data_IF_084612591474
#
_entry.id   IF_084612591474
#
_cell.length_a   1.000
_cell.length_b   1.000
_cell.length_c   1.000
_cell.angle_alpha   90.00
_cell.angle_beta   90.00
_cell.angle_gamma   90.00
#
_symmetry.space_group_name_H-M   'P 1'
#
loop_
_entity.id
_entity.type
_entity.pdbx_description
1 polymer ?
#
# COMPACT_ATOMS: atom_id res chain seq x y z
N UNK A 1 -7.19 -14.96 3.34
CA UNK A 1 -6.55 -14.36 2.46
C UNK A 1 -6.66 -15.53 0.50
N UNK A 2 -7.07 -15.19 -0.36
CA UNK A 2 -7.11 -16.29 -1.40
C UNK A 2 -5.56 -16.32 -2.05
N UNK A 3 -5.13 -17.26 -2.39
CA UNK A 3 -3.45 -17.72 -2.90
C UNK A 3 -3.78 -18.10 -4.27
N UNK A 4 -2.36 -17.08 -5.14
CA UNK A 4 -2.65 -17.76 -6.13
C UNK A 4 -0.99 -18.59 -6.81
N UNK A 5 -1.46 -18.53 -7.82
CA UNK A 5 0.33 -19.33 -8.60
C UNK A 5 1.04 -17.41 -8.63
N UNK A 6 2.37 -17.12 -8.37
CA UNK A 6 2.68 -15.85 -8.47
C UNK A 6 2.63 -15.11 -9.75
N UNK A 7 2.92 -15.92 -10.79
CA UNK A 7 2.93 -15.15 -12.39
C UNK A 7 1.25 -15.77 -13.08
N UNK A 8 0.56 -16.08 -11.90
CA UNK A 8 -1.05 -16.21 -12.58
C UNK A 8 -1.88 -14.70 -13.30
N UNK A 9 -2.89 -14.99 -14.05
CA UNK A 9 -3.61 -13.55 -14.43
C UNK A 9 -4.30 -13.35 -13.09
N UNK A 10 -4.71 -14.07 -11.91
CA UNK A 10 -5.41 -13.15 -10.68
C UNK A 10 -4.27 -12.47 -9.72
N UNK A 11 -3.29 -12.64 -9.53
CA UNK A 11 -2.25 -11.59 -9.27
C UNK A 11 -2.17 -10.76 -10.18
N UNK A 12 -2.20 -10.45 -10.98
CA UNK A 12 -2.02 -9.13 -11.75
C UNK A 12 -3.74 -8.63 -11.70
N UNK A 13 -4.57 -8.98 -11.62
CA UNK A 13 -5.85 -8.75 -11.10
C UNK A 13 -5.96 -8.19 -9.97
N UNK A 14 -5.49 -8.86 -8.86
CA UNK A 14 -5.29 -8.40 -7.75
C UNK A 14 -5.01 -7.14 -7.52
N UNK A 15 -3.47 -7.18 -7.99
CA UNK A 15 -2.52 -5.64 -7.96
C UNK A 15 -3.11 -4.70 -8.69
N UNK A 16 -3.97 -5.23 -10.02
CA UNK A 16 -4.37 -4.03 -10.77
C UNK A 16 -5.60 -3.33 -9.54
N UNK A 17 -6.42 -4.12 -8.94
CA UNK A 17 -7.29 -3.77 -7.86
C UNK A 17 -7.16 -3.38 -6.61
N UNK A 18 -5.71 -3.48 -6.32
CA UNK A 18 -5.10 -2.97 -4.52
C UNK A 18 -5.70 -3.93 -3.95
N UNK A 19 -5.89 -5.38 -4.08
CA UNK A 19 -6.12 -6.15 -3.28
C UNK A 19 -5.69 -7.33 -3.02
N UNK A 20 -5.64 -7.30 -1.24
CA UNK A 20 -4.70 -8.25 -0.26
C UNK A 20 -5.03 -9.55 -1.23
N UNK A 21 -3.35 -9.90 -1.75
CA UNK A 21 -3.15 -11.60 -1.86
C UNK A 21 -1.91 -12.20 -1.05
N UNK A 22 -2.03 -13.31 -1.73
CA UNK A 22 -1.06 -14.11 -1.50
C UNK A 22 -0.42 -15.11 -2.14
N UNK A 23 0.69 -16.00 -2.61
CA UNK A 23 1.09 -16.22 -3.73
C UNK A 23 2.07 -17.58 -3.09
N UNK A 24 2.18 -18.83 -3.55
CA UNK A 24 2.91 -19.77 -3.44
C UNK A 24 4.50 -19.69 -3.47
N UNK A 25 5.09 -18.32 -3.92
CA UNK A 25 6.52 -18.33 -4.27
C UNK A 25 7.08 -17.00 -3.00
N UNK A 26 6.42 -16.65 -2.07
CA UNK A 26 6.58 -15.42 -1.03
C UNK A 26 5.85 -14.17 -1.85
N UNK A 27 5.32 -14.19 -2.52
CA UNK A 27 4.40 -13.04 -3.24
C UNK A 27 3.78 -12.28 -2.80
N UNK A 28 2.97 -11.46 -2.37
CA UNK A 28 1.93 -11.25 -1.66
C UNK A 28 2.05 -9.82 -0.81
N UNK A 29 1.06 -9.61 -1.28
CA UNK A 29 0.50 -7.79 -0.30
C UNK A 29 -0.94 -7.62 0.70
N UNK A 30 -0.60 -6.90 1.19
CA UNK A 30 -1.14 -7.19 2.23
C UNK A 30 -1.37 -5.15 2.80
N UNK A 31 -2.56 -5.22 3.61
CA UNK A 31 -3.50 -3.97 3.80
C UNK A 31 -2.63 -3.48 4.56
N UNK A 32 -2.29 -2.10 4.71
CA UNK A 32 -1.82 -0.73 5.48
C UNK A 32 -0.46 -1.13 5.22
N UNK A 33 0.37 -0.45 6.53
CA UNK A 33 1.54 -0.26 6.65
C UNK A 33 2.05 -1.04 7.69
N UNK A 34 3.57 -1.66 7.16
CA UNK A 34 3.87 -2.93 8.12
C UNK A 34 5.28 -2.54 8.42
N UNK A 35 5.88 -1.89 9.52
CA UNK A 35 6.75 -1.25 10.29
C UNK A 35 7.51 -3.02 10.25
N UNK A 36 7.66 -4.22 10.61
CA UNK A 36 8.69 -5.20 11.07
C UNK A 36 9.39 -5.68 9.55
N UNK A 37 8.84 -5.45 8.19
CA UNK A 37 9.38 -5.15 7.05
C UNK A 37 9.67 -4.62 6.59
N UNK A 38 10.09 -3.37 7.28
CA UNK A 38 10.69 -1.69 6.63
C UNK A 38 12.14 -2.02 6.69
N UNK A 39 12.27 -2.36 7.58
CA UNK A 39 13.85 -2.56 7.99
C UNK A 39 14.43 -3.59 7.20
N UNK A 40 13.84 -4.02 6.23
CA UNK A 40 14.84 -4.78 5.02
C UNK A 40 14.58 -3.89 3.69
N UNK A 41 14.67 -2.44 3.85
CA UNK A 41 14.66 -1.50 2.44
C UNK A 41 16.01 -0.76 2.90
N UNK A 42 16.94 -0.35 2.19
CA UNK A 42 18.19 0.59 2.22
C UNK A 42 17.30 2.18 2.86
N UNK A 43 18.28 2.38 3.72
CA UNK A 43 18.13 3.72 4.08
C UNK A 43 16.82 4.98 3.95
N UNK A 44 17.01 5.54 2.56
CA UNK A 44 16.45 6.19 1.75
C UNK A 44 14.53 5.82 1.69
N UNK A 45 14.93 4.02 1.38
CA UNK A 45 13.87 4.11 1.31
C UNK A 45 12.37 3.34 2.38
N UNK A 46 13.34 3.21 3.70
CA UNK A 46 12.78 2.83 4.94
C UNK A 46 12.53 4.20 5.44
N UNK A 47 13.04 5.61 5.89
CA UNK A 47 12.78 6.63 6.12
C UNK A 47 11.27 6.86 5.13
N UNK A 48 11.46 7.03 3.71
CA UNK A 48 10.29 7.05 3.05
C UNK A 48 9.01 6.02 3.65
N UNK A 49 8.93 5.02 3.47
CA UNK A 49 7.84 3.86 4.09
C UNK A 49 7.65 4.28 5.44
N UNK A 50 8.45 4.84 5.96
CA UNK A 50 8.23 5.41 7.55
C UNK A 50 7.18 6.66 7.21
N UNK A 51 7.78 8.10 6.63
CA UNK A 51 7.26 8.79 6.26
C UNK A 51 5.70 8.93 5.98
N UNK A 52 5.69 7.47 4.97
CA UNK A 52 4.27 7.19 4.13
C UNK A 52 3.14 6.34 4.80
N UNK A 53 3.84 6.00 6.33
CA UNK A 53 3.21 4.98 6.83
C UNK A 53 1.31 5.41 7.07
N UNK A 54 0.76 6.44 7.50
CA UNK A 54 -0.30 6.92 7.90
C UNK A 54 -1.06 7.15 6.43
N UNK A 55 -0.26 7.01 5.19
CA UNK A 55 -1.43 7.00 3.76
C UNK A 55 -0.75 5.94 2.64
N UNK A 56 0.03 4.52 3.67
CA UNK A 56 -0.01 3.78 2.94
C UNK A 56 -1.79 2.69 2.98
N UNK A 57 -2.27 2.69 1.99
CA UNK A 57 -3.39 1.82 1.84
C UNK A 57 -2.82 -0.26 1.89
N UNK A 58 -1.91 -0.04 1.15
CA UNK A 58 -1.80 -1.61 0.64
C UNK A 58 -0.29 -1.45 0.30
N UNK A 59 0.55 -2.54 0.96
CA UNK A 59 1.66 -2.71 0.64
C UNK A 59 2.22 -4.21 0.04
N UNK A 60 2.84 -4.34 -1.14
CA UNK A 60 3.33 -5.56 -1.96
C UNK A 60 4.68 -5.99 -1.14
N UNK A 61 4.97 -7.45 -0.69
CA UNK A 61 6.01 -7.71 -0.29
C UNK A 61 6.66 -9.20 -1.06
N UNK A 62 7.59 -8.95 -1.41
CA UNK A 62 8.68 -10.23 -1.71
C UNK A 62 8.91 -10.54 -0.12
N UNK A 63 8.84 -11.60 0.27
CA UNK A 63 9.45 -12.61 0.96
C UNK A 63 8.67 -11.63 2.76
N UNK A 64 9.94 -10.96 3.10
CA UNK A 64 9.31 -9.88 4.28
C UNK A 64 9.81 -8.82 4.12
N UNK A 65 10.05 -8.49 2.44
CA UNK A 65 10.99 -7.15 2.01
C UNK A 65 9.27 -6.34 1.51
N UNK A 66 9.66 -4.66 1.45
CA UNK A 66 8.48 -4.05 0.78
C UNK A 66 9.40 -4.41 -0.61
N UNK A 67 8.67 -3.86 -1.36
CA UNK A 67 9.06 -4.07 -2.78
C UNK A 67 8.14 -3.44 -3.81
N UNK A 68 6.55 -2.80 -2.96
CA UNK A 68 6.17 -1.57 -3.67
C UNK A 68 4.82 -1.04 -2.75
N UNK A 69 4.37 0.02 -2.64
CA UNK A 69 3.74 0.69 -1.66
C UNK A 69 2.79 1.18 -2.20
N UNK A 70 1.29 1.26 -2.21
CA UNK A 70 -0.09 1.77 -2.40
C UNK A 70 -0.41 3.03 -1.48
N UNK A 71 -0.34 4.14 -1.88
CA UNK A 71 -1.01 5.43 -0.76
C UNK A 71 -2.50 5.86 -1.13
N UNK A 72 -2.85 6.17 -0.33
CA UNK A 72 -4.61 6.83 -0.05
C UNK A 72 -5.14 7.47 -1.62
N UNK A 73 -4.20 8.48 -1.85
CA UNK A 73 -4.38 9.49 -3.06
C UNK A 73 -3.77 8.00 -4.82
N UNK A 74 -3.55 6.99 -4.53
CA UNK A 74 -3.43 5.97 -5.64
C UNK A 74 -2.19 6.44 -5.97
N UNK A 75 -1.12 7.36 -5.39
CA UNK A 75 0.22 6.87 -5.91
C UNK A 75 0.67 5.81 -5.62
N UNK A 76 1.77 5.29 -6.08
CA UNK A 76 2.50 3.69 -6.25
C UNK A 76 4.08 3.91 -6.05
N UNK A 77 4.38 3.75 -5.14
CA UNK A 77 5.84 3.45 -4.76
C UNK A 77 6.72 2.06 -5.02
N UNK A 78 7.48 2.35 -6.10
CA UNK A 78 7.99 0.81 -6.31
C UNK A 78 9.65 1.44 -5.80
N UNK A 79 10.13 1.12 -4.75
CA UNK A 79 11.84 1.18 -4.58
C UNK A 79 13.10 0.99 -5.82
N UNK A 80 12.97 1.97 -6.48
CA UNK A 80 14.30 1.63 -7.36
C UNK A 80 15.55 1.01 -6.84
N UNK A 81 15.77 -0.79 -6.63
CA UNK A 81 16.75 -1.13 -5.62
C UNK A 81 17.21 -2.12 -6.59
N UNK A 82 17.83 -2.76 -6.56
CA UNK A 82 18.68 -4.14 -7.15
C UNK A 82 18.66 -5.07 -6.01
N UNK A 83 17.47 -6.38 -6.30
CA UNK A 83 17.61 -7.01 -5.04
C UNK A 83 18.31 -8.32 -5.78
N UNK A 84 17.81 -9.48 -4.92
CA UNK A 84 17.63 -11.02 -5.12
C UNK A 84 17.08 -11.64 -6.47
N UNK A 85 17.92 -11.97 -7.25
CA UNK A 85 17.46 -12.54 -8.53
C UNK A 85 15.36 -12.83 -8.37
N UNK A 86 15.14 -13.43 -7.17
CA UNK A 86 13.74 -13.93 -6.85
C UNK A 86 12.99 -12.54 -6.48
N UNK A 87 13.37 -11.62 -5.71
CA UNK A 87 13.04 -10.67 -5.34
C UNK A 87 12.54 -9.43 -6.67
N UNK A 88 14.17 -9.64 -7.46
CA UNK A 88 13.71 -8.72 -8.90
C UNK A 88 12.47 -9.73 -9.88
N UNK A 89 12.78 -10.74 -9.74
CA UNK A 89 11.48 -11.28 -10.37
C UNK A 89 10.20 -10.50 -9.93
N UNK A 90 9.77 -10.83 -8.76
CA UNK A 90 8.56 -10.35 -8.68
C UNK A 90 8.27 -8.83 -8.79
N UNK A 91 9.41 -8.11 -8.34
CA UNK A 91 9.52 -6.19 -8.76
C UNK A 91 8.72 -6.19 -10.31
N UNK A 92 9.31 -7.36 -11.40
CA UNK A 92 9.19 -7.36 -12.55
C UNK A 92 7.24 -7.74 -13.00
N UNK A 93 6.68 -8.11 -12.31
CA UNK A 93 5.49 -8.11 -11.74
C UNK A 93 4.56 -6.75 -11.12
N UNK A 94 5.52 -5.69 -10.76
CA UNK A 94 4.37 -4.70 -10.52
C UNK A 94 3.94 -3.40 -11.44
N UNK A 95 4.75 -3.95 -12.58
CA UNK A 95 4.49 -3.15 -13.73
C UNK A 95 2.54 -3.12 -13.96
N UNK A 96 1.97 -3.93 -13.33
CA UNK A 96 0.32 -4.13 -13.03
C UNK A 96 -0.18 -2.43 -12.38
N UNK A 97 0.75 -2.20 -11.19
CA UNK A 97 0.40 -1.31 -10.54
C UNK A 97 1.31 0.18 -10.82
N UNK A 98 2.20 -0.27 -11.87
CA UNK A 98 2.31 1.30 -12.94
C UNK A 98 1.76 1.23 -13.86
N UNK A 99 0.79 0.64 -14.00
CA UNK A 99 -0.09 0.81 -15.41
C UNK A 99 -1.47 1.84 -14.10
N UNK A 100 -1.67 1.51 -13.73
CA UNK A 100 -3.29 2.15 -12.44
C UNK A 100 -2.58 3.50 -11.93
N UNK A 101 -1.43 3.33 -11.74
CA UNK A 101 -0.62 4.63 -11.54
C UNK A 101 -0.54 6.23 -11.99
N UNK A 102 -0.61 5.64 -13.57
CA UNK A 102 -0.30 6.49 -14.62
C UNK A 102 -2.64 7.15 -14.93
N UNK A 103 -3.14 6.93 -14.03
CA UNK A 103 -4.16 8.03 -14.01
C UNK A 103 -4.33 9.85 -13.70
N UNK A 104 -5.18 10.35 -14.28
CA UNK A 104 -5.01 11.32 -14.28
C UNK A 104 -4.76 11.96 -12.54
N UNK A 105 -5.40 10.86 -11.77
CA UNK A 105 -6.18 11.27 -9.51
C UNK A 105 -4.62 11.11 -9.47
N UNK A 106 -4.01 9.79 -10.19
CA UNK A 106 -2.35 9.76 -8.80
C UNK A 106 -1.26 10.18 -9.56
N UNK A 107 -1.74 11.26 -10.80
CA UNK A 107 -0.47 11.83 -11.07
C UNK A 107 -0.57 13.52 -10.83
N UNK A 108 -1.99 13.73 -10.29
CA UNK A 108 -2.26 15.29 -9.72
C UNK A 108 -2.28 15.00 -8.15
N UNK A 109 -2.04 13.30 -7.40
CA UNK A 109 -1.95 13.39 -6.12
C UNK A 109 -0.31 13.13 -6.20
N UNK A 110 0.52 13.25 -6.88
CA UNK A 110 2.01 12.65 -6.75
C UNK A 110 2.43 14.24 -7.31
N UNK A 111 1.64 15.23 -7.56
CA UNK A 111 2.48 16.24 -8.06
C UNK A 111 2.04 17.57 -6.80
N UNK A 112 1.13 17.18 -6.30
CA UNK A 112 0.62 17.85 -4.87
C UNK A 112 1.40 17.42 -3.42
N UNK A 113 2.01 16.30 -3.79
CA UNK A 113 2.80 15.57 -2.78
C UNK A 113 4.18 16.56 -3.02
N UNK A 114 4.92 16.13 -4.33
CA UNK A 114 6.20 16.64 -4.74
C UNK A 114 5.66 18.43 -3.94
N UNK A 115 4.69 19.27 -4.27
CA UNK A 115 4.52 20.43 -3.61
C UNK A 115 4.71 20.53 -2.22
N UNK A 116 4.05 19.25 -1.39
CA UNK A 116 4.35 19.84 -0.31
C UNK A 116 5.31 19.30 0.90
N UNK A 117 6.20 18.27 -0.01
CA UNK A 117 7.61 18.25 0.01
C UNK A 117 8.63 19.51 0.19
N UNK A 118 8.40 19.99 -1.32
CA UNK A 118 9.21 21.24 -1.64
C UNK A 118 8.40 22.47 0.05
N UNK A 119 7.33 22.73 -0.35
CA UNK A 119 7.53 23.75 1.01
C UNK A 119 7.66 23.21 2.51
N UNK A 120 7.67 21.83 2.47
CA UNK A 120 8.16 21.54 4.20
C UNK A 120 9.71 21.79 4.04
N UNK A 121 10.22 21.46 2.75
CA UNK A 121 11.41 21.36 2.72
C UNK A 121 12.08 23.21 3.07
N UNK A 122 11.55 24.08 2.12
CA UNK A 122 11.48 25.27 2.45
C UNK A 122 11.36 25.79 3.72
N UNK A 123 10.61 25.11 4.39
CA UNK A 123 9.91 25.69 5.44
C UNK A 123 11.53 25.57 6.91
N UNK A 124 11.70 23.77 6.34
CA UNK A 124 13.36 23.83 7.48
C UNK A 124 14.15 24.34 7.11
N UNK A 125 14.37 24.91 5.55
CA UNK A 125 15.60 25.55 5.49
C UNK A 125 15.52 27.47 5.98
N UNK A 126 14.36 27.67 6.39
CA UNK A 126 13.84 29.34 6.12
C UNK A 126 13.94 29.35 7.71
N UNK A 127 13.29 28.53 8.59
CA UNK A 127 13.79 28.15 10.32
C UNK A 127 15.34 27.55 10.28
N UNK A 128 16.28 27.10 9.70
CA UNK A 128 17.73 26.69 9.51
C UNK A 128 18.46 28.33 9.57
N UNK A 129 17.37 29.51 8.72
CA UNK A 129 18.46 30.43 8.59
C UNK A 129 17.53 31.32 9.37
N UNK A 130 17.01 31.55 10.31
CA UNK A 130 17.00 31.91 11.76
C UNK A 130 15.74 33.19 10.90
N UNK A 131 15.13 33.60 9.88
CA UNK A 131 14.51 34.15 9.05
C UNK A 131 12.92 34.33 9.69
N UNK A 132 12.39 35.13 10.84
CA UNK A 132 11.09 34.67 11.50
C UNK A 132 10.29 34.70 10.64
N UNK A 133 9.10 33.88 10.56
CA UNK A 133 7.95 33.80 10.08
C UNK A 133 6.99 35.27 9.68
N UNK A 134 6.99 35.12 8.66
CA UNK A 134 6.34 36.40 8.25
C UNK A 134 4.90 36.44 8.79
N UNK A 135 4.37 37.38 10.15
CA UNK A 135 2.78 36.94 10.69
C UNK A 135 1.91 37.66 9.67
N UNK A 136 2.32 37.57 8.62
CA UNK A 136 1.01 38.32 7.09
C UNK A 136 0.23 36.89 6.77
N UNK A 137 0.54 35.72 7.03
CA UNK A 137 -0.23 33.92 6.18
C UNK A 137 -0.47 33.73 7.47
N UNK A 138 -2.28 34.16 8.14
CA UNK A 138 -3.00 32.97 8.99
C UNK A 138 -3.45 32.15 8.10
N UNK A 139 -2.96 30.68 8.53
CA UNK A 139 -3.75 29.56 7.64
C UNK A 139 -5.07 29.61 8.43
N UNK A 140 -5.95 29.18 7.34
CA UNK A 140 -7.75 29.24 8.01
C UNK A 140 -7.75 27.94 8.58
N UNK A 141 -6.99 27.31 9.26
CA UNK A 141 -7.34 26.91 10.52
C UNK A 141 -6.80 27.30 11.56
N UNK A 142 -6.36 28.32 11.91
CA UNK A 142 -6.02 29.05 12.77
C UNK A 142 -7.39 29.99 13.05
N UNK A 143 -8.51 30.13 12.18
CA UNK A 143 -9.89 30.58 12.42
C UNK A 143 -10.58 29.70 12.70
N UNK A 144 -10.58 28.49 12.62
CA UNK A 144 -11.33 27.37 13.29
C UNK A 144 -11.24 27.07 14.71
N UNK A 145 -10.28 27.33 15.06
CA UNK A 145 -9.79 27.35 16.45
C UNK A 145 -10.12 28.14 17.55
N UNK A 146 -9.79 29.53 16.96
CA UNK A 146 -10.65 30.71 17.87
C UNK A 146 -12.11 31.17 17.53
N UNK A 147 -12.57 30.41 16.37
CA UNK A 147 -14.55 30.07 16.47
C UNK A 147 -14.56 28.84 17.59
N UNK A 148 -13.98 28.32 18.02
CA UNK A 148 -14.61 26.82 18.91
C UNK A 148 -14.16 27.07 20.03
N UNK A 149 -13.93 28.04 20.67
CA UNK A 149 -13.69 28.41 21.52
C UNK A 149 -14.52 29.11 22.67
N UNK A 150 -15.42 29.39 21.81
CA UNK A 150 -16.81 30.07 22.55
C UNK A 150 -18.01 29.35 23.53
N UNK A 151 -17.91 28.23 22.80
CA UNK A 151 -19.68 27.81 22.77
C UNK A 151 -19.11 26.55 23.75
N UNK A 152 -19.66 26.61 25.05
CA UNK A 152 -20.10 25.72 25.39
C UNK A 152 -19.21 24.58 26.51
N UNK A 153 -19.20 24.29 28.04
CA UNK A 153 -19.31 23.41 28.71
C UNK A 153 -20.67 22.42 28.82
N UNK A 154 -20.10 21.15 28.61
CA UNK A 154 -21.10 20.20 28.34
C UNK A 154 -20.45 18.92 28.60
N UNK A 155 -20.79 18.03 29.76
CA UNK A 155 -20.44 17.00 30.12
C UNK A 155 -19.39 15.52 29.31
N UNK A 156 -18.80 14.44 30.06
CA UNK A 156 -18.62 13.25 29.47
C UNK A 156 -19.72 12.43 30.17
N UNK A 157 -20.02 11.73 28.98
CA UNK A 157 -20.13 10.19 29.20
C UNK A 157 -20.19 9.63 27.77
N UNK A 158 -19.26 8.22 28.09
CA UNK A 158 -19.54 7.27 26.79
C UNK A 158 -18.28 6.56 26.44
N UNK A 159 -17.37 6.33 27.51
CA UNK A 159 -16.36 5.78 27.16
C UNK A 159 -16.67 3.93 27.34
N UNK A 160 -18.19 3.23 26.98
CA UNK A 160 -17.77 1.69 27.43
C UNK A 160 -18.27 1.19 26.09
N UNK A 161 -18.40 1.81 24.76
CA UNK A 161 -19.35 0.99 23.78
C UNK A 161 -17.92 0.75 22.59
N UNK A 162 -16.74 0.84 23.02
CA UNK A 162 -15.54 0.83 21.49
C UNK A 162 -15.26 -0.54 22.04
N UNK A 163 -15.23 -1.36 23.70
CA UNK A 163 -14.72 -2.95 23.78
C UNK A 163 -15.89 -3.65 23.58
N UNK A 164 -17.10 -3.21 23.57
CA UNK A 164 -18.31 -4.27 22.95
C UNK A 164 -17.93 -4.95 21.55
N UNK A 165 -17.63 -3.68 20.89
CA UNK A 165 -17.52 -3.80 19.30
C UNK A 165 -16.44 -4.85 18.95
N UNK A 166 -15.32 -5.10 19.84
CA UNK A 166 -14.17 -5.99 18.98
C UNK A 166 -14.61 -7.42 19.28
N UNK A 167 -15.12 -7.96 20.57
CA UNK A 167 -15.71 -9.21 20.61
C UNK A 167 -16.77 -9.66 19.62
N UNK A 168 -17.88 -8.76 18.85
CA UNK A 168 -18.88 -9.49 18.08
C UNK A 168 -18.05 -9.88 16.51
N UNK A 169 -17.14 -9.44 16.18
CA UNK A 169 -16.10 -9.45 15.05
C UNK A 169 -15.26 -11.03 14.97
N UNK A 170 -14.91 -11.37 16.32
CA UNK A 170 -14.10 -12.84 16.92
C UNK A 170 -14.71 -14.15 16.50
N UNK A 171 -16.00 -13.55 16.89
CA UNK A 171 -17.16 -15.13 17.28
C UNK A 171 -17.62 -15.71 15.74
N UNK A 172 -17.39 -15.45 14.57
CA UNK A 172 -17.99 -15.56 13.22
C UNK A 172 -17.14 -16.34 12.38
N UNK A 173 -16.81 -17.71 12.96
CA UNK A 173 -17.00 -18.91 12.61
C UNK A 173 -17.52 -19.23 11.29
N UNK A 174 -17.09 -19.22 9.86
CA UNK A 174 -17.66 -19.46 9.02
C UNK A 174 -17.69 -21.13 8.54
N UNK A 175 -18.04 -21.91 8.26
CA UNK A 175 -17.65 -23.39 8.28
C UNK A 175 -16.89 -23.81 6.97
N UNK A 176 -16.24 -24.60 7.25
CA UNK A 176 -14.78 -24.74 5.77
C UNK A 176 -15.41 -25.94 5.06
N UNK A 177 -16.19 -25.89 3.97
CA UNK A 177 -16.55 -27.00 2.72
C UNK A 177 -15.99 -26.67 1.47
N UNK A 178 -15.35 -27.62 1.54
CA UNK A 178 -14.54 -28.28 0.40
C UNK A 178 -14.92 -27.79 -1.31
N UNK A 179 -14.30 -27.31 -2.06
CA UNK A 179 -14.75 -27.25 -3.60
C UNK A 179 -13.34 -27.30 -4.33
N UNK A 180 -12.54 -28.19 -4.29
CA UNK A 180 -11.71 -28.93 -4.95
C UNK A 180 -11.66 -29.48 -6.32
N UNK A 181 -12.38 -28.72 -6.75
CA UNK A 181 -12.55 -29.77 -8.42
C UNK A 181 -13.02 -29.14 -9.40
N UNK A 182 -12.73 -27.33 -9.41
CA UNK A 182 -13.32 -26.65 -10.53
C UNK A 182 -12.29 -26.23 -10.92
N UNK A 183 -10.43 -25.88 -10.66
CA UNK A 183 -9.47 -24.66 -10.94
C UNK A 183 -8.90 -24.98 -12.08
N UNK A 184 -9.70 -26.21 -13.15
CA UNK A 184 -8.62 -26.23 -14.61
C UNK A 184 -9.36 -26.40 -15.69
N UNK A 185 -10.03 -25.19 -16.43
CA UNK A 185 -10.54 -24.91 -17.71
C UNK A 185 -9.53 -25.67 -18.56
N UNK A 186 -10.22 -26.65 -19.49
CA UNK A 186 -9.68 -28.05 -20.29
C UNK A 186 -8.85 -27.25 -21.13
N UNK A 187 -8.87 -25.72 -21.82
CA UNK A 187 -8.05 -24.72 -22.66
C UNK A 187 -6.67 -24.76 -21.71
N UNK A 188 -7.00 -24.54 -20.49
CA UNK A 188 -5.54 -24.00 -19.95
C UNK A 188 -4.90 -25.85 -19.47
N UNK A 189 -5.06 -26.85 -19.35
CA UNK A 189 -4.29 -27.86 -19.23
C UNK A 189 -4.11 -28.30 -20.96
N UNK A 190 -4.48 -27.94 -21.93
CA UNK A 190 -4.18 -27.90 -23.20
C UNK A 190 -2.84 -27.02 -23.55
N UNK A 191 -3.16 -25.96 -22.94
CA UNK A 191 -1.70 -25.13 -22.90
C UNK A 191 -0.66 -25.12 -22.94
N UNK A 192 -0.82 -26.10 -21.56
CA UNK A 192 0.27 -26.51 -20.49
C UNK A 192 0.88 -27.75 -21.06
N UNK A 193 -0.01 -28.36 -21.85
CA UNK A 193 0.48 -29.40 -22.38
C UNK A 193 1.59 -29.50 -23.49
N UNK A 194 1.16 -28.40 -24.28
CA UNK A 194 1.55 -28.02 -25.67
C UNK A 194 3.33 -27.07 -25.09
N UNK A 195 3.32 -26.34 -24.28
CA UNK A 195 4.66 -26.14 -24.14
C UNK A 195 5.15 -26.65 -23.39
N UNK A 196 5.02 -28.10 -22.26
CA UNK A 196 6.17 -28.96 -21.85
C UNK A 196 6.29 -29.20 -23.14
N UNK A 197 5.57 -30.13 -24.51
CA UNK A 197 6.02 -30.57 -25.81
C UNK A 197 7.14 -29.97 -26.30
N UNK A 198 6.82 -28.84 -26.46
CA UNK A 198 7.96 -27.89 -27.35
C UNK A 198 9.17 -27.16 -26.29
N UNK A 199 8.79 -27.50 -25.05
CA UNK A 199 10.41 -27.99 -23.90
C UNK A 199 11.01 -29.11 -24.40
N UNK A 200 10.54 -30.23 -24.76
CA UNK A 200 11.21 -31.46 -24.96
C UNK A 200 11.50 -31.65 -26.35
N UNK A 201 11.07 -31.27 -27.26
CA UNK A 201 11.20 -31.25 -28.72
C UNK A 201 12.50 -29.97 -28.91
N UNK A 202 12.72 -29.53 -27.93
CA UNK A 202 14.33 -28.54 -28.25
C UNK A 202 15.64 -29.30 -27.59
#
# INVERSE_FOLDING_TARGET
MKKFATHSWATREALARHEPFDTYGAFRAVDGYHLPFGNRLPPRWRDQYIEDAAEVMFTVLSYRTPIAWVLRCGAVVIPNVKYSRTTSGHQALLYALRESAQGPLAIAAQEERQEARERATRRRQAAARGIPPDPAVATPAEELTRSLMRDDAGALDGSSDIVARIDDVLSRRVPVNSGEAAIYSPQYLERKQYNRDRQDAA
#
